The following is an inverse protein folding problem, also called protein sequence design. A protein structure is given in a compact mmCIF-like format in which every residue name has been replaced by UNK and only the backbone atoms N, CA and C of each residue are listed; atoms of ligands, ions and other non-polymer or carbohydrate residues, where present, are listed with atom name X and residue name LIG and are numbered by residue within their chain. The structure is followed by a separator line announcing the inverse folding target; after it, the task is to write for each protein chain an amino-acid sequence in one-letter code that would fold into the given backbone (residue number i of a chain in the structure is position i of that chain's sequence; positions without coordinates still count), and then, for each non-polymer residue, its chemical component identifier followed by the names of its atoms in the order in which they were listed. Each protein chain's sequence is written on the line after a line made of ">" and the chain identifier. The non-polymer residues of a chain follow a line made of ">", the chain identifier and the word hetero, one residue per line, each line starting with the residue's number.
data_IF_510880154212
#
_entry.id   IF_510880154212
#
_cell.length_a   1.000
_cell.length_b   1.000
_cell.length_c   1.000
_cell.angle_alpha   90.00
_cell.angle_beta   90.00
_cell.angle_gamma   90.00
#
_symmetry.space_group_name_H-M   'P 1'
#
loop_
_entity.id
_entity.type
_entity.pdbx_description
1 polymer ?
#
# COMPACT_ATOMS: atom_id res chain seq x y z
N UNK A 1 17.55 -4.92 11.42
CA UNK A 1 16.46 -5.35 10.17
C UNK A 1 16.13 -4.31 9.48
N UNK A 2 16.74 -3.88 8.04
CA UNK A 2 16.62 -2.28 7.31
C UNK A 2 15.02 -2.54 6.94
N UNK A 3 13.82 -1.60 7.29
CA UNK A 3 12.97 -1.11 6.51
C UNK A 3 13.10 -0.56 5.18
N UNK A 4 12.69 -1.39 4.13
CA UNK A 4 12.61 -1.19 3.23
C UNK A 4 11.99 0.04 3.14
N UNK A 5 12.57 1.71 2.35
CA UNK A 5 11.59 2.42 2.06
C UNK A 5 10.66 2.54 1.23
N UNK A 6 9.51 2.28 1.17
CA UNK A 6 8.51 1.87 -0.15
C UNK A 6 7.77 2.72 -0.10
N UNK A 7 7.70 3.60 -1.45
CA UNK A 7 6.78 5.04 -1.59
C UNK A 7 5.23 4.77 -2.41
N UNK A 8 4.25 4.76 -1.74
CA UNK A 8 3.15 4.94 -2.50
C UNK A 8 2.77 6.11 -3.27
N UNK A 9 2.16 6.37 -4.65
CA UNK A 9 1.78 7.66 -5.03
C UNK A 9 1.04 7.23 -5.51
N UNK A 10 0.05 8.42 -5.51
CA UNK A 10 -1.22 9.05 -5.69
C UNK A 10 -1.20 9.48 -7.21
N UNK A 11 -2.24 9.05 -8.21
CA UNK A 11 -1.93 9.56 -9.36
C UNK A 11 -3.64 9.79 -9.56
N UNK A 12 -3.78 10.60 -10.60
CA UNK A 12 -4.95 11.39 -11.21
C UNK A 12 -5.42 10.36 -12.64
N UNK A 13 -6.47 10.17 -12.22
CA UNK A 13 -7.21 9.50 -14.02
C UNK A 13 -8.53 9.79 -14.04
N UNK A 14 -9.64 9.77 -15.11
CA UNK A 14 -10.62 10.17 -15.55
C UNK A 14 -11.28 8.57 -16.23
N UNK A 15 -12.41 8.74 -15.47
CA UNK A 15 -13.21 7.62 -16.20
C UNK A 15 -14.92 8.31 -16.49
N UNK A 16 -15.63 7.74 -17.41
CA UNK A 16 -16.50 8.06 -17.87
C UNK A 16 -17.05 9.76 -17.17
N UNK A 17 -15.97 10.46 -17.36
CA UNK A 17 -16.43 12.45 -16.95
C UNK A 17 -16.03 12.46 -15.70
N UNK A 18 -15.91 11.68 -14.74
CA UNK A 18 -15.36 11.39 -13.68
C UNK A 18 -13.75 11.36 -13.21
N UNK A 19 -13.01 12.10 -12.15
CA UNK A 19 -11.75 12.18 -12.05
C UNK A 19 -11.89 11.17 -10.49
N UNK A 20 -10.69 9.91 -10.77
CA UNK A 20 -10.35 9.47 -10.03
C UNK A 20 -9.17 9.24 -9.16
N UNK A 21 -8.70 8.67 -8.06
CA UNK A 21 -7.71 8.64 -7.44
C UNK A 21 -7.01 7.18 -7.98
N UNK A 22 -5.80 6.80 -8.11
CA UNK A 22 -5.35 5.61 -7.91
C UNK A 22 -4.14 5.81 -7.60
N UNK A 23 -3.85 4.91 -6.80
CA UNK A 23 -3.23 4.78 -5.78
C UNK A 23 -1.92 3.44 -6.04
N UNK A 24 -0.69 3.94 -6.20
CA UNK A 24 0.02 2.56 -6.81
C UNK A 24 1.71 2.68 -5.96
N UNK A 25 2.24 1.67 -6.00
CA UNK A 25 3.66 1.39 -5.42
C UNK A 25 4.57 1.12 -6.81
N UNK A 26 5.25 1.96 -7.10
CA UNK A 26 6.55 1.60 -8.28
C UNK A 26 7.67 1.32 -7.40
N UNK A 27 8.12 0.43 -8.68
CA UNK A 27 9.62 -0.46 -8.07
C UNK A 27 10.04 -1.36 -9.30
N UNK A 28 11.24 -1.64 -8.88
CA UNK A 28 11.97 -2.74 -9.86
C UNK A 28 12.29 -4.09 -9.44
N UNK A 29 11.90 -5.37 -10.70
CA UNK A 29 12.09 -6.34 -10.03
C UNK A 29 12.94 -6.97 -11.57
N UNK A 30 14.52 -7.07 -11.00
CA UNK A 30 15.31 -7.86 -11.95
C UNK A 30 15.34 -7.54 -12.96
N UNK A 31 15.39 -5.71 -13.01
CA UNK A 31 15.57 -4.66 -14.19
C UNK A 31 14.65 -4.42 -14.75
N UNK A 32 13.48 -4.81 -14.42
CA UNK A 32 12.01 -4.24 -14.87
C UNK A 32 11.52 -3.64 -14.02
N UNK A 33 11.20 -2.50 -14.58
CA UNK A 33 10.12 -1.50 -13.93
C UNK A 33 8.47 -1.64 -13.71
N UNK A 34 7.99 -1.86 -12.12
CA UNK A 34 7.00 -2.58 -12.25
C UNK A 34 6.07 -1.46 -11.36
N UNK A 35 4.71 -1.69 -11.63
CA UNK A 35 3.34 -0.94 -10.66
C UNK A 35 2.87 -1.52 -10.20
N UNK A 36 2.38 -1.78 -9.00
CA UNK A 36 1.52 -1.85 -8.73
C UNK A 36 0.39 -1.26 -7.88
N UNK A 37 -0.59 -1.62 -8.26
CA UNK A 37 -2.01 -1.08 -7.74
C UNK A 37 -2.33 -1.51 -6.30
N UNK A 38 -2.28 -0.57 -5.67
CA UNK A 38 -3.31 -1.07 -4.16
C UNK A 38 -4.38 -0.38 -3.84
N UNK A 39 -5.05 -0.86 -3.19
CA UNK A 39 -6.50 -0.01 -2.72
C UNK A 39 -6.75 -0.40 -0.98
N UNK A 40 -7.97 0.24 -0.78
CA UNK A 40 -8.13 0.01 1.18
C UNK A 40 -9.67 -0.93 0.85
N UNK A 41 -9.43 -2.30 1.91
CA UNK A 41 -10.05 -2.99 1.82
C UNK A 41 -12.08 -2.93 1.63
N UNK A 42 -12.14 -1.32 2.14
CA UNK A 42 -13.63 -1.02 1.73
C UNK A 42 -13.38 0.30 1.15
N UNK A 43 -14.74 0.90 0.97
CA UNK A 43 -15.08 1.93 0.90
C UNK A 43 -14.46 3.47 1.58
N UNK A 44 -14.76 3.28 2.72
CA UNK A 44 -14.53 4.04 3.76
C UNK A 44 -13.05 4.60 3.94
N UNK A 45 -12.03 3.46 3.31
CA UNK A 45 -10.25 3.93 3.39
C UNK A 45 -10.28 4.80 2.65
N UNK A 46 -10.99 5.48 1.39
CA UNK A 46 -10.18 6.00 0.99
C UNK A 46 -10.18 7.73 1.26
N UNK A 47 -11.10 7.91 2.05
CA UNK A 47 -11.30 8.85 2.66
C UNK A 47 -10.34 9.05 3.57
N UNK A 48 -9.64 7.87 4.45
CA UNK A 48 -8.69 7.92 5.44
C UNK A 48 -7.62 8.24 4.64
N UNK A 49 -7.30 7.43 3.35
CA UNK A 49 -6.34 8.10 2.79
C UNK A 49 -5.57 9.21 2.02
N UNK A 50 -7.13 10.19 1.61
CA UNK A 50 -6.83 11.30 1.73
C UNK A 50 -6.23 12.11 2.84
N UNK A 51 -6.58 11.88 3.93
CA UNK A 51 -6.32 12.52 4.67
C UNK A 51 -4.56 11.66 5.62
N UNK A 52 -4.50 10.84 4.82
CA UNK A 52 -2.79 9.97 5.27
C UNK A 52 -1.84 10.98 4.20
N UNK A 53 -2.68 11.49 2.77
CA UNK A 53 -1.55 11.78 1.88
C UNK A 53 -1.71 13.51 2.16
N UNK A 54 -2.82 14.00 2.62
CA UNK A 54 -3.23 15.43 2.81
C UNK A 54 -2.82 16.35 1.78
N UNK A 55 -2.86 16.30 0.60
CA UNK A 55 -2.37 16.89 -0.35
C UNK A 55 -1.13 16.42 -1.36
N UNK A 56 -0.43 15.70 -0.87
CA UNK A 56 0.67 15.36 -1.06
C UNK A 56 0.60 14.11 -2.12
N UNK A 57 1.60 13.77 -2.78
CA UNK A 57 1.37 13.05 -4.28
C UNK A 57 1.89 11.46 -3.76
N UNK A 58 2.96 11.66 -2.61
CA UNK A 58 3.73 10.13 -2.11
C UNK A 58 3.94 10.21 -0.45
N UNK A 59 3.41 8.73 -0.29
CA UNK A 59 3.10 8.64 1.24
C UNK A 59 3.65 7.47 1.44
N UNK A 60 4.46 7.03 2.93
CA UNK A 60 5.40 5.76 3.28
C UNK A 60 4.51 4.01 2.82
N UNK A 61 4.86 3.07 2.62
CA UNK A 61 4.28 2.17 2.52
C UNK A 61 4.77 1.14 4.08
N UNK A 62 3.96 1.03 5.03
CA UNK A 62 4.49 0.21 6.31
C UNK A 62 4.10 -1.28 6.14
N UNK A 63 4.92 -2.29 6.10
CA UNK A 63 4.88 -3.55 5.57
C UNK A 63 4.95 -4.46 6.70
N UNK A 64 4.36 -5.12 7.40
CA UNK A 64 4.10 -5.41 8.77
C UNK A 64 3.87 -7.70 8.32
N UNK A 65 4.88 -7.80 8.86
CA UNK A 65 4.98 -9.68 8.60
C UNK A 65 3.51 -10.39 9.94
N UNK A 66 3.01 -11.20 9.28
CA UNK A 66 2.06 -12.41 9.88
C UNK A 66 2.26 -12.96 10.03
N UNK A 67 2.22 -14.08 11.01
CA UNK A 67 2.27 -15.56 10.86
C UNK A 67 0.68 -16.25 11.74
N UNK A 68 0.30 -16.99 11.38
CA UNK A 68 -0.81 -17.42 11.79
C UNK A 68 -1.00 -19.08 11.76
N UNK A 69 -1.29 -19.35 12.81
CA UNK A 69 -1.36 -21.22 13.09
C UNK A 69 -2.64 -21.62 12.68
N UNK A 70 -3.17 -22.60 12.09
CA UNK A 70 -4.37 -23.32 11.78
C UNK A 70 -4.75 -24.12 13.00
N UNK A 71 -6.06 -24.57 12.77
CA UNK A 71 -6.69 -25.79 14.00
C UNK A 71 -5.65 -27.12 13.55
N UNK A 72 -5.30 -27.43 12.44
CA UNK A 72 -4.63 -28.72 11.95
C UNK A 72 -3.28 -28.06 11.48
N UNK A 73 -2.75 -27.05 12.23
CA UNK A 73 -1.18 -27.08 12.63
C UNK A 73 -0.61 -26.53 11.26
N UNK A 74 -1.28 -26.06 10.46
CA UNK A 74 -0.81 -25.43 9.32
C UNK A 74 -0.18 -23.91 10.02
N UNK A 75 0.92 -23.22 9.48
CA UNK A 75 1.23 -22.16 9.47
C UNK A 75 1.44 -21.15 8.50
N UNK A 76 -0.01 -20.33 8.62
CA UNK A 76 0.15 -19.08 7.32
C UNK A 76 1.20 -18.26 7.64
N UNK A 77 1.78 -17.33 6.71
CA UNK A 77 2.50 -16.13 6.50
C UNK A 77 2.18 -15.69 5.70
N UNK A 78 2.35 -13.93 6.11
CA UNK A 78 2.19 -13.60 5.21
C UNK A 78 2.31 -11.76 5.51
N UNK A 79 1.89 -10.88 4.82
CA UNK A 79 2.30 -9.54 5.49
C UNK A 79 1.31 -8.46 4.87
N UNK A 80 0.90 -7.90 6.12
CA UNK A 80 -0.07 -6.40 6.32
C UNK A 80 0.46 -5.29 5.73
N UNK A 81 -0.38 -4.66 4.73
CA UNK A 81 0.03 -2.96 4.60
C UNK A 81 -0.85 -2.24 4.42
N UNK A 82 0.06 -1.00 4.79
CA UNK A 82 -0.60 0.31 5.65
C UNK A 82 0.13 1.48 4.60
N UNK A 83 -0.29 2.30 4.49
CA UNK A 83 -0.16 3.93 4.04
C UNK A 83 -0.07 4.75 5.23
N UNK A 84 1.11 5.24 5.51
CA UNK A 84 1.08 6.57 6.70
C UNK A 84 1.96 7.44 5.88
N UNK A 85 1.71 8.52 6.86
CA UNK A 85 2.22 9.87 7.13
C UNK A 85 2.21 10.07 8.38
N UNK A 86 3.30 11.12 8.63
CA UNK A 86 3.57 12.27 10.08
C UNK A 86 3.45 13.73 10.07
N UNK A 87 2.38 13.87 10.35
CA UNK A 87 2.38 15.31 10.86
C UNK A 87 3.80 16.20 10.97
N UNK A 88 4.31 17.00 10.28
CA UNK A 88 5.58 17.38 10.54
C UNK A 88 5.44 18.25 11.79
N UNK A 89 4.33 19.00 12.45
CA UNK A 89 4.01 20.51 12.97
C UNK A 89 4.00 19.37 14.36
N UNK A 90 2.48 18.28 14.54
CA UNK A 90 2.56 17.53 15.50
C UNK A 90 2.94 16.43 15.84
N UNK A 91 3.49 15.70 14.83
CA UNK A 91 4.06 14.65 15.25
C UNK A 91 2.86 13.11 15.09
N UNK A 92 1.65 13.45 15.01
CA UNK A 92 -0.01 12.91 14.99
C UNK A 92 1.24 11.71 13.77
N UNK A 93 0.81 10.68 14.02
CA UNK A 93 0.82 9.77 12.58
C UNK A 93 -0.57 8.94 12.10
N UNK A 94 -0.79 9.48 10.97
CA UNK A 94 -1.95 8.89 10.32
C UNK A 94 -1.89 7.54 8.93
N UNK A 95 -2.66 6.44 9.67
CA UNK A 95 -2.19 5.25 8.49
C UNK A 95 -3.48 4.45 8.45
N UNK A 96 -3.60 4.10 6.90
CA UNK A 96 -4.40 3.12 6.51
C UNK A 96 -4.14 1.92 6.19
N UNK A 97 -4.90 1.08 6.11
CA UNK A 97 -4.69 -0.11 6.00
C UNK A 97 -5.27 -0.32 3.87
N UNK A 98 -4.25 -1.29 3.55
CA UNK A 98 -4.31 -1.26 1.85
C UNK A 98 -4.18 -2.70 1.46
N UNK A 99 -4.23 -3.59 0.38
CA UNK A 99 -4.33 -4.60 0.22
C UNK A 99 -3.93 -4.62 -1.49
N UNK A 100 -3.13 -5.14 -2.37
CA UNK A 100 -3.22 -5.18 -3.67
C UNK A 100 -4.39 -5.39 -4.56
N UNK A 101 -4.38 -4.57 -5.61
CA UNK A 101 -5.64 -4.40 -5.98
C UNK A 101 -6.43 -5.53 -7.03
N UNK A 102 -5.50 -5.85 -7.30
CA UNK A 102 -5.74 -7.63 -8.28
C UNK A 102 -4.35 -8.52 -7.74
N UNK A 103 -4.96 -9.64 -8.33
CA UNK A 103 -3.70 -10.94 -7.71
C UNK A 103 -3.15 -10.86 -8.51
N UNK A 104 -2.53 -10.41 -9.46
CA UNK A 104 -1.54 -10.32 -10.23
C UNK A 104 -0.59 -8.92 -9.39
N UNK A 105 -0.94 -7.95 -9.07
CA UNK A 105 -0.30 -6.74 -7.78
C UNK A 105 0.21 -7.92 -6.76
N UNK A 106 -0.93 -8.65 -6.45
CA UNK A 106 -0.35 -9.43 -5.16
C UNK A 106 1.23 -10.10 -4.95
N UNK A 107 0.92 -10.53 -6.43
CA UNK A 107 2.45 -11.61 -7.03
C UNK A 107 3.40 -10.74 -6.69
N UNK A 108 3.34 -9.42 -7.91
CA UNK A 108 4.38 -8.52 -8.13
C UNK A 108 5.02 -7.67 -6.74
N UNK A 109 3.83 -7.78 -5.89
CA UNK A 109 4.52 -6.97 -4.39
C UNK A 109 5.31 -7.58 -3.46
N UNK A 110 4.90 -9.65 -3.66
CA UNK A 110 5.89 -10.68 -3.03
C UNK A 110 6.76 -10.55 -3.68
N UNK A 111 7.24 -10.39 -4.71
CA UNK A 111 8.32 -10.49 -5.36
C UNK A 111 9.26 -9.21 -5.05
N UNK A 112 8.80 -7.94 -5.39
CA UNK A 112 9.07 -6.93 -4.89
C UNK A 112 9.99 -6.74 -3.04
N UNK A 113 9.28 -7.29 -2.29
CA UNK A 113 9.52 -7.48 -0.72
C UNK A 113 10.75 -8.87 -0.55
N UNK A 114 11.09 -9.42 -1.48
CA UNK A 114 11.87 -10.24 -1.05
C UNK A 114 13.42 -9.69 -1.03
#
# INVERSE_FOLDING_TARGET
>A
MEKMAIKVERETFEMDGKTYFGYFIKGNIRGRDVKIGIKPPDNGGYTVLDIVFDGAMAADLEVTPFEMKTEDGKVIAGNTYAVTSVDPETGEVYSCKVKPARESDKTLLQMLLR
#
